data_IF_473765273710
#
_entry.id   IF_473765273710
#
_cell.length_a   1.000
_cell.length_b   1.000
_cell.length_c   1.000
_cell.angle_alpha   90.00
_cell.angle_beta   90.00
_cell.angle_gamma   90.00
#
_symmetry.space_group_name_H-M   'P 1'
#
loop_
_entity.id
_entity.type
_entity.pdbx_description
1 polymer ?
#
# COMPACT_ATOMS: atom_id res chain seq x y z
N UNK A 1 -24.45 25.03 20.66
CA UNK A 1 -24.35 24.13 20.81
C UNK A 1 -23.85 24.27 22.47
N UNK A 2 -24.55 23.92 22.96
CA UNK A 2 -25.00 23.65 24.55
C UNK A 2 -23.37 23.22 25.12
N UNK A 3 -22.30 23.36 25.80
CA UNK A 3 -21.13 23.00 26.39
C UNK A 3 -21.54 21.93 27.19
N UNK A 4 -22.10 21.58 27.12
CA UNK A 4 -22.45 20.41 28.62
C UNK A 4 -22.87 18.96 28.28
N UNK A 5 -22.99 18.55 26.90
CA UNK A 5 -22.98 17.21 26.41
C UNK A 5 -21.67 16.25 26.67
N UNK A 6 -21.09 16.72 26.69
CA UNK A 6 -19.86 15.93 26.65
C UNK A 6 -19.39 15.58 28.26
N UNK A 7 -19.88 16.70 29.15
CA UNK A 7 -19.69 16.02 30.49
C UNK A 7 -20.66 15.45 31.17
N UNK A 8 -21.97 15.51 30.73
CA UNK A 8 -23.11 14.40 30.78
C UNK A 8 -22.71 13.17 30.23
N UNK A 9 -22.24 12.70 29.30
CA UNK A 9 -21.69 11.89 28.64
C UNK A 9 -20.38 11.12 29.59
N UNK A 10 -19.09 11.86 29.91
CA UNK A 10 -18.31 11.52 30.76
C UNK A 10 -18.83 10.77 32.25
N UNK A 11 -19.82 11.91 33.01
CA UNK A 11 -20.23 11.08 34.04
C UNK A 11 -20.80 9.60 33.89
N UNK A 12 -21.35 9.50 32.83
CA UNK A 12 -21.94 8.29 32.30
C UNK A 12 -21.37 7.24 31.77
N UNK A 13 -20.24 7.73 31.60
CA UNK A 13 -19.21 6.53 31.13
C UNK A 13 -18.34 6.01 32.45
N UNK A 14 -18.12 7.24 33.30
CA UNK A 14 -17.50 6.78 34.45
C UNK A 14 -18.13 6.31 35.28
N UNK A 15 -19.61 5.71 35.49
CA UNK A 15 -20.63 5.20 36.39
C UNK A 15 -20.36 3.71 35.68
N UNK A 16 -20.12 3.38 34.56
CA UNK A 16 -19.46 1.90 33.94
C UNK A 16 -17.91 2.06 34.53
N UNK A 17 -17.24 2.91 34.74
CA UNK A 17 -15.69 2.32 35.25
C UNK A 17 -14.99 3.12 34.00
N UNK A 18 -15.11 3.89 33.34
CA UNK A 18 -14.61 3.94 31.74
C UNK A 18 -13.90 5.88 32.21
N UNK A 19 -12.68 5.73 32.09
CA UNK A 19 -12.19 7.12 31.81
C UNK A 19 -11.74 7.63 30.57
N UNK A 20 -13.13 8.49 29.86
CA UNK A 20 -13.18 9.08 28.71
C UNK A 20 -11.90 10.04 28.36
N UNK A 21 -11.45 10.62 29.21
CA UNK A 21 -10.33 11.98 29.15
C UNK A 21 -8.85 10.89 28.71
N UNK A 22 -9.02 9.77 29.57
CA UNK A 22 -7.71 8.93 29.03
C UNK A 22 -7.52 7.92 28.03
N UNK A 23 -9.19 8.05 27.62
CA UNK A 23 -9.79 7.28 26.10
C UNK A 23 -9.42 7.80 24.98
N UNK A 24 -9.57 9.06 24.92
CA UNK A 24 -9.69 10.34 24.19
C UNK A 24 -7.73 10.93 23.84
N UNK A 25 -7.09 10.67 25.12
CA UNK A 25 -5.60 11.05 24.93
C UNK A 25 -5.06 9.77 24.56
N UNK A 26 -5.45 8.24 24.35
CA UNK A 26 -5.08 7.66 24.06
C UNK A 26 -5.11 6.83 22.63
N UNK A 27 -6.45 7.53 21.87
CA UNK A 27 -6.85 7.75 20.79
C UNK A 27 -6.15 9.17 19.80
N UNK A 28 -5.76 9.70 20.40
CA UNK A 28 -4.88 10.83 20.16
C UNK A 28 -3.64 10.46 19.26
N UNK A 29 -2.78 9.25 19.96
CA UNK A 29 -1.88 8.82 19.65
C UNK A 29 -1.60 7.32 18.63
N UNK A 30 -2.94 6.98 17.88
CA UNK A 30 -3.12 6.25 16.72
C UNK A 30 -2.88 6.49 15.96
N UNK A 31 -1.74 6.09 14.53
CA UNK A 31 -2.02 7.02 13.51
C UNK A 31 -2.74 6.26 12.65
N UNK A 32 -3.43 6.62 12.03
CA UNK A 32 -4.47 5.69 10.44
C UNK A 32 -3.63 6.21 9.45
N UNK A 33 -3.13 4.60 8.29
CA UNK A 33 -2.37 5.41 7.26
C UNK A 33 -3.91 5.69 6.24
N UNK A 34 -3.51 6.04 5.54
CA UNK A 34 -4.53 6.90 4.89
C UNK A 34 -4.08 6.63 3.25
N UNK A 35 -5.29 5.70 2.20
CA UNK A 35 -4.34 5.47 1.56
C UNK A 35 -4.30 6.37 0.11
N UNK A 36 -3.83 6.91 -0.19
CA UNK A 36 -3.65 8.10 -1.53
C UNK A 36 -4.13 8.15 -2.87
N UNK A 37 -4.50 6.44 -3.26
CA UNK A 37 -5.14 5.85 -4.45
C UNK A 37 -7.04 6.46 -4.71
N UNK A 38 -7.42 6.72 -3.34
CA UNK A 38 -8.70 7.53 -3.48
C UNK A 38 -8.66 8.60 -4.12
N UNK A 39 -7.76 9.60 -4.10
CA UNK A 39 -8.04 11.02 -4.76
C UNK A 39 -8.41 10.67 -6.41
N UNK A 40 -7.52 9.40 -6.62
CA UNK A 40 -7.52 9.96 -8.14
C UNK A 40 -8.24 8.41 -8.78
N UNK A 41 -8.55 7.44 -8.38
CA UNK A 41 -9.06 5.81 -8.93
C UNK A 41 -8.60 5.29 -9.04
N UNK A 42 -7.33 4.97 -8.47
CA UNK A 42 -6.14 4.25 -8.41
C UNK A 42 -5.40 4.31 -9.91
N UNK A 43 -5.69 5.64 -10.20
CA UNK A 43 -5.02 5.80 -11.93
C UNK A 43 -3.77 5.66 -11.53
N UNK A 44 -2.48 6.54 -10.73
CA UNK A 44 -1.33 6.87 -10.91
C UNK A 44 -1.06 8.09 -11.96
N UNK A 45 0.46 8.14 -12.01
CA UNK A 45 0.67 9.60 -12.31
C UNK A 45 2.23 8.92 -13.33
N UNK A 46 2.64 7.79 -13.80
CA UNK A 46 3.38 7.24 -14.56
C UNK A 46 2.82 7.73 -15.95
N UNK A 47 2.01 8.15 -16.54
CA UNK A 47 1.09 8.69 -17.47
C UNK A 47 0.19 9.86 -17.24
N UNK A 48 0.10 10.47 -18.13
CA UNK A 48 -1.11 11.91 -18.52
C UNK A 48 -2.29 10.80 -18.37
N UNK A 49 -2.50 9.65 -19.19
CA UNK A 49 -3.45 8.87 -19.49
C UNK A 49 -3.63 8.06 -18.62
N UNK A 50 -3.30 7.69 -17.25
CA UNK A 50 -2.95 7.17 -16.46
C UNK A 50 -4.20 6.10 -15.73
N UNK A 51 -4.62 5.08 -15.88
CA UNK A 51 -5.79 4.93 -15.70
C UNK A 51 -5.91 3.37 -14.58
N UNK A 52 -6.60 3.37 -13.70
CA UNK A 52 -6.70 1.72 -13.22
C UNK A 52 -6.95 0.54 -14.48
N UNK A 53 -6.17 -0.34 -14.85
CA UNK A 53 -6.27 -1.39 -15.32
C UNK A 53 -5.70 -2.97 -15.00
N UNK A 54 -6.65 -3.90 -15.02
CA UNK A 54 -6.48 -5.38 -14.45
C UNK A 54 -6.25 -5.51 -13.18
N UNK A 55 -5.50 -6.39 -13.05
CA UNK A 55 -5.08 -7.01 -11.16
C UNK A 55 -6.47 -7.07 -10.73
N UNK A 56 -7.64 -7.44 -11.08
CA UNK A 56 -8.47 -7.55 -10.33
C UNK A 56 -9.41 -6.88 -9.09
N UNK A 57 -8.89 -5.50 -9.38
CA UNK A 57 -9.77 -4.81 -8.41
C UNK A 57 -10.55 -3.78 -9.66
N UNK A 58 -11.09 -2.68 -9.36
CA UNK A 58 -12.32 -1.54 -10.02
C UNK A 58 -12.27 -0.19 -8.91
N UNK A 59 -12.52 1.00 -9.56
CA UNK A 59 -13.43 1.50 -9.04
C UNK A 59 -14.65 1.63 -9.83
N UNK A 60 -15.76 2.27 -9.08
CA UNK A 60 -16.64 2.26 -9.88
C UNK A 60 -17.53 3.46 -9.12
N UNK A 61 -18.31 4.11 -10.21
CA UNK A 61 -19.04 5.69 -10.48
C UNK A 61 -18.32 6.37 -11.40
N UNK A 62 -18.43 7.47 -11.42
CA UNK A 62 -18.11 8.78 -12.70
C UNK A 62 -18.22 9.85 -11.82
N UNK A 63 -17.86 9.96 -10.19
CA UNK A 63 -18.03 11.14 -9.61
C UNK A 63 -16.81 12.27 -10.46
N UNK A 64 -17.14 13.55 -10.54
CA UNK A 64 -16.02 14.78 -10.71
C UNK A 64 -15.29 14.92 -9.76
N UNK A 65 -13.64 15.68 -10.42
CA UNK A 65 -13.02 15.81 -9.76
C UNK A 65 -12.00 15.11 -9.27
N UNK A 66 -11.70 13.66 -9.40
CA UNK A 66 -10.56 13.71 -8.79
C UNK A 66 -9.46 14.27 -9.77
N UNK A 67 -8.42 14.20 -8.93
CA UNK A 67 -7.00 14.42 -8.78
C UNK A 67 -6.11 13.96 -10.11
N UNK A 68 -5.58 14.73 -11.04
CA UNK A 68 -4.81 14.53 -12.51
C UNK A 68 -3.15 14.55 -12.33
N UNK A 69 -2.69 15.00 -11.00
CA UNK A 69 -1.29 15.05 -10.49
C UNK A 69 -1.24 15.17 -9.50
N UNK A 70 0.16 15.00 -9.08
CA UNK A 70 0.58 14.90 -7.78
C UNK A 70 0.58 16.63 -7.07
N UNK A 71 0.12 17.85 -7.31
CA UNK A 71 -0.21 19.03 -7.31
C UNK A 71 -1.42 18.68 -6.86
N UNK A 72 -2.58 18.21 -7.06
CA UNK A 72 -3.73 18.01 -7.16
C UNK A 72 -4.18 16.96 -6.10
N UNK A 73 -3.47 16.01 -6.32
CA UNK A 73 -3.22 14.83 -4.79
C UNK A 73 -3.07 15.55 -3.74
N UNK A 74 -1.99 16.00 -3.70
CA UNK A 74 -1.75 16.70 -2.49
C UNK A 74 -2.17 17.72 -2.12
N UNK A 75 -2.98 18.88 -2.28
CA UNK A 75 -4.49 19.53 -2.21
C UNK A 75 -5.51 18.71 -1.94
N UNK A 76 -6.20 17.70 -1.98
CA UNK A 76 -7.29 16.96 -1.67
C UNK A 76 -6.80 16.44 -0.23
N UNK A 77 -5.37 15.78 -0.29
CA UNK A 77 -5.19 15.00 0.93
C UNK A 77 -4.93 16.28 1.95
N UNK A 78 -4.64 17.23 2.00
CA UNK A 78 -4.26 18.36 2.95
C UNK A 78 -5.81 18.88 3.30
N UNK A 79 -6.56 18.73 2.60
CA UNK A 79 -7.81 18.77 2.59
C UNK A 79 -8.86 18.20 3.54
N UNK A 80 -7.79 16.90 3.73
CA UNK A 80 -7.95 15.35 4.00
C UNK A 80 -7.69 15.78 5.65
N UNK A 81 -6.43 16.10 5.77
CA UNK A 81 -5.72 15.87 7.22
C UNK A 81 -6.30 17.13 7.80
N UNK A 82 -6.89 18.12 7.40
CA UNK A 82 -7.28 19.33 7.95
C UNK A 82 -8.55 18.84 8.70
N UNK A 83 -9.45 17.87 8.45
CA UNK A 83 -10.86 17.74 8.80
C UNK A 83 -10.45 16.43 9.87
N UNK A 84 -9.80 15.46 9.23
CA UNK A 84 -9.61 13.93 10.21
C UNK A 84 -8.67 14.72 11.48
N UNK A 85 -8.95 14.46 12.91
CA UNK A 85 -7.98 14.55 13.74
C UNK A 85 -7.16 13.48 14.04
N UNK A 86 -5.78 14.15 14.66
CA UNK A 86 -4.77 13.10 14.96
C UNK A 86 -3.49 13.80 13.97
N UNK A 87 -2.58 13.09 14.29
CA UNK A 87 -1.54 13.08 12.91
C UNK A 87 -1.27 11.36 12.40
N UNK A 88 -1.24 11.61 11.33
CA UNK A 88 -2.22 10.32 10.51
C UNK A 88 -0.58 10.10 9.59
N UNK A 89 -0.97 9.18 8.91
CA UNK A 89 0.11 8.60 8.08
C UNK A 89 -0.72 8.78 6.36
N UNK A 90 0.89 8.28 5.52
CA UNK A 90 -0.23 8.18 4.03
C UNK A 90 0.62 6.95 3.33
N UNK A 91 -0.18 5.97 2.97
CA UNK A 91 -0.03 5.07 2.19
C UNK A 91 0.29 5.53 1.15
N UNK A 92 1.31 5.09 -0.10
CA UNK A 92 1.77 5.37 -1.27
C UNK A 92 1.88 4.11 -2.17
N UNK A 93 1.47 4.66 -3.22
CA UNK A 93 1.97 3.14 -4.42
C UNK A 93 3.00 3.83 -5.27
N UNK A 94 3.84 2.71 -5.69
CA UNK A 94 4.84 3.46 -6.44
C UNK A 94 4.91 3.81 -7.87
N UNK A 95 3.36 3.74 -8.22
CA UNK A 95 2.90 4.27 -9.74
C UNK A 95 2.51 6.07 -9.23
N UNK A 96 2.71 6.41 -7.58
CA UNK A 96 2.38 7.91 -8.00
C UNK A 96 3.43 8.57 -7.36
N UNK A 97 4.97 8.32 -8.08
CA UNK A 97 6.32 8.93 -8.53
C UNK A 97 6.46 10.00 -9.15
N UNK A 98 6.79 11.10 -8.94
CA UNK A 98 7.01 12.43 -9.44
C UNK A 98 8.11 12.11 -10.30
N UNK A 99 7.79 11.75 -12.03
CA UNK A 99 8.66 11.60 -12.94
C UNK A 99 9.09 12.64 -13.59
N UNK A 100 8.43 13.97 -13.68
CA UNK A 100 8.45 14.82 -14.51
C UNK A 100 8.52 14.51 -15.88
N UNK A 101 7.25 14.15 -16.00
CA UNK A 101 7.12 13.76 -17.40
C UNK A 101 7.42 12.32 -18.40
N UNK A 102 8.30 11.81 -17.64
CA UNK A 102 9.23 10.98 -17.73
C UNK A 102 8.46 9.35 -18.02
N UNK A 103 9.04 8.72 -18.65
CA UNK A 103 8.47 7.33 -18.65
C UNK A 103 9.67 6.22 -18.13
N UNK A 104 9.28 6.22 -16.71
CA UNK A 104 10.98 5.40 -15.59
C UNK A 104 10.36 3.77 -16.09
N UNK A 105 10.40 3.07 -16.09
CA UNK A 105 10.15 2.10 -16.07
C UNK A 105 10.12 1.49 -14.84
N UNK A 106 9.44 0.65 -13.93
CA UNK A 106 8.59 0.13 -12.67
C UNK A 106 9.99 -0.34 -11.62
N UNK A 107 10.68 -0.99 -12.85
CA UNK A 107 11.91 -1.60 -12.22
C UNK A 107 13.39 -0.67 -11.66
N UNK A 108 13.20 0.37 -12.30
CA UNK A 108 14.25 1.99 -11.86
C UNK A 108 14.02 2.79 -11.18
N UNK A 109 12.23 3.30 -10.59
CA UNK A 109 12.17 3.80 -9.73
C UNK A 109 12.86 4.23 -8.61
N UNK A 110 13.39 4.43 -8.14
CA UNK A 110 14.06 5.05 -7.04
C UNK A 110 13.58 6.08 -5.76
N UNK A 111 14.72 6.49 -4.85
CA UNK A 111 13.76 7.18 -3.41
C UNK A 111 13.67 8.79 -4.20
N UNK A 112 14.95 9.35 -5.54
CA UNK A 112 14.50 10.56 -6.11
C UNK A 112 12.92 10.75 -6.03
N UNK A 113 12.40 9.71 -7.01
CA UNK A 113 11.50 10.07 -7.61
C UNK A 113 10.06 10.35 -6.62
N UNK A 114 10.06 10.12 -5.23
CA UNK A 114 9.76 10.44 -3.89
C UNK A 114 10.34 11.24 -2.69
N UNK A 115 11.21 11.90 -3.56
CA UNK A 115 11.68 12.83 -2.82
C UNK A 115 10.73 14.64 -1.97
N UNK A 116 10.29 14.30 -2.85
CA UNK A 116 8.74 15.83 -2.84
C UNK A 116 7.95 14.97 -2.14
N UNK A 117 7.23 13.50 -1.84
CA UNK A 117 6.55 13.15 -1.00
C UNK A 117 7.15 13.24 0.46
N UNK A 118 7.85 12.72 0.17
CA UNK A 118 8.88 12.90 1.70
C UNK A 118 9.54 14.32 2.22
N UNK A 119 9.30 15.54 1.54
CA UNK A 119 9.29 16.26 2.16
C UNK A 119 8.35 17.11 2.68
N UNK A 120 7.07 16.45 1.59
CA UNK A 120 5.63 16.92 2.02
C UNK A 120 5.22 16.27 3.18
N UNK A 121 5.93 15.62 3.52
CA UNK A 121 5.34 14.56 4.80
C UNK A 121 6.24 15.07 5.90
N UNK A 122 7.40 15.51 5.66
CA UNK A 122 8.15 16.22 6.96
C UNK A 122 7.59 17.69 7.57
N UNK A 123 7.29 18.41 6.43
CA UNK A 123 6.62 19.74 6.71
C UNK A 123 5.19 19.40 8.08
N UNK A 124 4.97 18.31 7.88
CA UNK A 124 3.46 17.71 8.33
C UNK A 124 3.66 16.61 9.63
N UNK A 125 5.02 16.36 9.79
CA UNK A 125 5.20 15.70 10.81
C UNK A 125 4.66 13.89 11.11
N UNK A 126 4.53 13.55 9.50
CA UNK A 126 3.63 12.38 9.27
C UNK A 126 4.50 11.83 8.67
N UNK A 127 3.99 10.15 8.91
CA UNK A 127 4.92 8.93 8.58
C UNK A 127 4.13 8.54 7.02
N UNK A 128 5.01 7.92 5.98
CA UNK A 128 4.99 7.19 4.74
C UNK A 128 5.10 6.15 5.08
N UNK A 129 3.98 5.36 4.37
CA UNK A 129 3.74 3.64 3.87
C UNK A 129 4.05 3.63 2.77
N UNK A 130 4.41 2.38 2.05
CA UNK A 130 5.10 2.25 0.53
C UNK A 130 3.69 0.65 0.27
N UNK A 131 3.87 0.74 -1.23
CA UNK A 131 3.16 -0.23 -2.04
C UNK A 131 4.11 -0.50 -3.38
N UNK A 132 4.90 -1.75 -3.88
CA UNK A 132 4.81 -1.45 -5.02
C UNK A 132 3.56 -2.09 -5.50
N UNK A 133 3.06 -1.59 -7.39
CA UNK A 133 2.91 -1.52 -7.89
C UNK A 133 2.43 -2.85 -9.09
N UNK A 134 1.66 -3.78 -8.50
CA UNK A 134 1.89 -5.07 -9.41
C UNK A 134 0.62 -5.48 -10.80
N UNK A 135 -0.20 -4.02 -10.81
CA UNK A 135 -1.27 -4.58 -11.22
C UNK A 135 -0.86 -3.02 -12.24
N UNK A 136 -2.11 -2.60 -13.93
CA UNK A 136 -1.57 -1.63 -14.70
C UNK A 136 -0.83 -1.88 -15.01
N UNK A 137 0.01 -2.69 -15.96
CA UNK A 137 1.48 -2.67 -16.63
C UNK A 137 0.78 -4.19 -17.43
N UNK A 138 1.61 -3.85 -18.65
CA UNK A 138 1.92 -5.09 -19.68
C UNK A 138 2.20 -6.45 -19.16
N UNK A 139 3.47 -6.40 -18.18
CA UNK A 139 3.81 -7.08 -17.64
C UNK A 139 3.40 -7.95 -16.34
N UNK A 140 1.97 -7.54 -16.41
CA UNK A 140 1.08 -8.19 -15.57
C UNK A 140 -0.01 -8.40 -16.03
N UNK A 141 -0.12 -8.43 -17.71
CA UNK A 141 -1.33 -8.67 -18.65
C UNK A 141 -1.54 -9.98 -18.46
N UNK A 142 -1.08 -11.17 -18.07
CA UNK A 142 -1.23 -12.26 -18.49
C UNK A 142 -2.02 -12.64 -16.89
N UNK A 143 -2.36 -11.99 -15.71
CA UNK A 143 -3.37 -12.43 -14.69
C UNK A 143 -1.32 -12.83 -13.63
N UNK A 144 -0.34 -12.97 -14.07
CA UNK A 144 0.91 -13.36 -13.04
C UNK A 144 1.62 -12.38 -13.15
N UNK A 145 2.45 -11.92 -11.98
CA UNK A 145 3.57 -11.06 -11.66
C UNK A 145 4.73 -12.43 -11.34
N UNK A 146 4.69 -11.92 -9.90
CA UNK A 146 6.27 -12.53 -9.19
C UNK A 146 5.51 -14.17 -9.24
N UNK A 147 4.54 -15.20 -9.51
CA UNK A 147 4.32 -16.13 -9.99
C UNK A 147 4.92 -16.57 -11.63
N UNK A 148 4.34 -15.41 -12.49
CA UNK A 148 4.66 -15.73 -13.91
C UNK A 148 5.61 -16.66 -14.21
N UNK A 149 4.50 -17.75 -15.30
CA UNK A 149 6.19 -19.03 -15.30
C UNK A 149 7.13 -18.30 -16.72
N UNK A 150 7.07 -17.07 -16.96
CA UNK A 150 8.62 -16.27 -17.84
C UNK A 150 9.32 -15.90 -16.30
N UNK A 151 10.17 -16.11 -16.47
CA UNK A 151 11.28 -15.91 -15.92
C UNK A 151 11.49 -14.40 -15.76
N UNK A 152 11.67 -13.64 -17.11
CA UNK A 152 11.92 -12.23 -17.46
C UNK A 152 11.08 -11.23 -17.08
N UNK A 153 9.78 -11.49 -16.82
CA UNK A 153 8.67 -10.89 -16.11
C UNK A 153 8.77 -10.94 -14.75
N UNK A 154 8.92 -12.25 -14.28
CA UNK A 154 9.49 -12.71 -12.74
C UNK A 154 10.39 -11.60 -12.17
N UNK A 155 11.51 -11.33 -12.87
CA UNK A 155 12.41 -10.72 -12.52
C UNK A 155 12.25 -9.10 -12.15
N UNK A 156 11.37 -9.11 -13.26
CA UNK A 156 11.31 -7.04 -13.59
C UNK A 156 10.07 -7.40 -12.49
N UNK A 157 9.54 -8.13 -11.95
CA UNK A 157 8.62 -7.77 -10.53
C UNK A 157 9.24 -8.03 -9.30
N UNK A 158 10.55 -8.53 -9.50
CA UNK A 158 11.18 -9.05 -8.11
C UNK A 158 12.08 -7.37 -8.04
N UNK A 159 12.69 -6.85 -8.98
CA UNK A 159 13.41 -5.27 -9.02
C UNK A 159 12.33 -4.74 -8.28
N UNK A 160 11.22 -4.51 -9.33
CA UNK A 160 10.43 -3.51 -8.82
C UNK A 160 9.89 -3.61 -6.85
N UNK A 161 10.05 -4.79 -6.54
CA UNK A 161 10.22 -4.90 -5.46
C UNK A 161 11.16 -4.51 -4.59
N UNK A 162 11.90 -5.10 -4.68
CA UNK A 162 13.05 -4.15 -4.14
C UNK A 162 13.52 -2.90 -4.16
N UNK A 163 12.89 -2.32 -5.37
CA UNK A 163 13.04 -0.89 -5.41
C UNK A 163 12.03 -0.07 -4.31
N UNK A 164 11.13 -0.87 -4.02
CA UNK A 164 9.74 -0.64 -3.61
C UNK A 164 10.36 -0.85 -1.77
N UNK A 165 11.33 -1.56 -1.78
CA UNK A 165 11.69 -1.63 -0.52
C UNK A 165 12.88 -0.25 -0.39
N UNK A 166 13.56 -0.26 -0.82
CA UNK A 166 14.78 0.92 -0.94
C UNK A 166 14.04 2.56 -0.88
N UNK A 167 13.02 2.56 -1.60
CA UNK A 167 12.43 4.27 -1.29
C UNK A 167 11.61 3.67 -0.16
N UNK A 168 10.76 2.83 0.41
CA UNK A 168 10.26 2.92 1.83
C UNK A 168 11.31 3.40 2.96
N UNK A 169 12.62 2.04 3.02
CA UNK A 169 13.73 2.70 3.75
C UNK A 169 14.21 3.92 3.87
N UNK A 170 14.45 4.58 2.51
CA UNK A 170 14.54 5.86 2.38
C UNK A 170 13.30 7.30 2.99
N UNK A 171 12.20 6.65 3.09
CA UNK A 171 11.19 7.13 3.51
C UNK A 171 11.48 7.35 5.38
N UNK A 172 11.38 5.80 6.10
CA UNK A 172 11.44 5.88 7.04
C UNK A 172 12.28 6.33 8.12
N UNK A 173 13.70 6.47 7.55
CA UNK A 173 14.76 6.90 7.72
C UNK A 173 15.30 8.61 7.77
N UNK A 174 14.43 8.99 6.65
CA UNK A 174 14.11 10.71 6.56
C UNK A 174 12.76 10.79 7.62
N UNK A 175 12.10 10.46 7.95
CA UNK A 175 10.60 10.61 8.71
C UNK A 175 10.47 9.99 10.02
N UNK A 176 11.82 9.57 10.42
CA UNK A 176 12.13 8.31 12.18
C UNK A 176 11.26 7.83 12.58
N UNK A 177 10.25 6.87 11.57
CA UNK A 177 9.59 6.40 12.05
C UNK A 177 9.02 5.46 10.52
N UNK A 178 9.12 3.80 11.09
CA UNK A 178 9.48 2.80 9.72
C UNK A 178 8.72 3.16 8.86
N UNK A 179 8.53 3.00 7.44
CA UNK A 179 7.61 2.71 7.06
C UNK A 179 7.13 1.26 6.38
N UNK A 180 5.69 0.63 6.48
CA UNK A 180 5.43 -0.51 6.57
C UNK A 180 5.45 -0.56 4.61
N UNK A 181 6.21 -1.62 4.07
CA UNK A 181 6.20 -1.87 2.80
C UNK A 181 5.24 -3.08 2.62
N UNK A 182 4.01 -2.99 1.94
CA UNK A 182 3.09 -3.61 1.94
C UNK A 182 3.01 -4.10 0.67
N UNK A 183 3.22 -5.63 0.50
CA UNK A 183 3.25 -6.61 -0.82
C UNK A 183 1.86 -7.54 -1.33
N UNK A 184 1.09 -6.70 -2.22
CA UNK A 184 0.03 -7.05 -2.76
C UNK A 184 0.03 -7.48 -4.55
N UNK A 185 -0.52 -8.81 -4.92
CA UNK A 185 -0.30 -8.69 -6.24
C UNK A 185 -1.37 -9.47 -6.93
N UNK A 186 -1.54 -9.26 -7.73
CA UNK A 186 -2.85 -10.11 -8.39
C UNK A 186 -2.99 -11.09 -8.84
N UNK A 187 -1.96 -11.79 -8.81
CA UNK A 187 -1.35 -13.37 -9.58
C UNK A 187 -2.67 -14.47 -9.14
N UNK A 188 -3.51 -15.01 -10.43
CA UNK A 188 -4.62 -15.50 -9.92
C UNK A 188 -5.14 -16.22 -11.58
N UNK A 189 -6.26 -17.32 -11.68
CA UNK A 189 -6.70 -17.41 -12.98
C UNK A 189 -8.13 -17.51 -12.61
N UNK A 190 -8.52 -17.01 -13.70
CA UNK A 190 -10.19 -16.76 -13.61
C UNK A 190 -10.80 -18.42 -13.88
N UNK A 191 -10.53 -18.66 -14.19
CA UNK A 191 -10.82 -20.44 -14.05
C UNK A 191 -9.76 -21.34 -13.57
N UNK A 192 -9.99 -22.45 -12.58
CA UNK A 192 -9.46 -23.65 -12.16
C UNK A 192 -7.79 -23.70 -13.23
N UNK A 193 -7.06 -23.80 -12.50
CA UNK A 193 -5.55 -23.96 -13.30
C UNK A 193 -5.39 -25.49 -12.54
N UNK A 194 -5.00 -26.26 -13.80
CA UNK A 194 -4.41 -27.57 -13.53
C UNK A 194 -3.04 -27.19 -12.39
N UNK A 195 -2.21 -26.46 -12.35
CA UNK A 195 -0.89 -26.69 -10.99
C UNK A 195 -0.89 -25.37 -10.47
N UNK A 196 -1.72 -25.34 -9.10
CA UNK A 196 -1.69 -24.85 -8.18
C UNK A 196 -0.61 -24.42 -7.26
N UNK A 197 0.16 -25.29 -7.55
CA UNK A 197 1.71 -25.84 -6.37
C UNK A 197 2.92 -24.91 -6.94
N UNK A 198 2.70 -24.56 -8.36
CA UNK A 198 3.98 -24.46 -9.29
C UNK A 198 4.00 -23.05 -9.49
N UNK A 199 2.74 -22.45 -9.03
CA UNK A 199 2.59 -21.13 -8.77
C UNK A 199 2.82 -20.35 -7.43
N UNK A 200 2.91 -21.06 -6.55
CA UNK A 200 3.40 -21.39 -5.31
C UNK A 200 4.39 -21.25 -5.14
N UNK A 201 5.18 -21.88 -5.45
CA UNK A 201 6.73 -21.99 -5.22
C UNK A 201 7.26 -21.30 -5.93
N UNK A 202 7.00 -20.53 -7.12
CA UNK A 202 7.56 -19.26 -7.72
C UNK A 202 7.61 -18.25 -6.96
N UNK A 203 6.19 -18.07 -6.91
CA UNK A 203 5.88 -16.89 -5.83
C UNK A 203 6.58 -16.89 -4.36
N UNK A 204 7.05 -17.91 -4.08
CA UNK A 204 7.79 -18.05 -2.86
C UNK A 204 9.61 -17.89 -2.94
N UNK A 205 9.80 -18.74 -4.02
CA UNK A 205 11.35 -18.11 -4.60
C UNK A 205 11.40 -16.67 -4.94
N UNK A 206 10.65 -15.47 -5.27
CA UNK A 206 10.41 -14.40 -5.97
C UNK A 206 10.34 -13.62 -4.86
N UNK A 207 9.08 -13.88 -4.00
CA UNK A 207 9.18 -12.76 -2.37
C UNK A 207 10.62 -13.69 -1.66
N UNK A 208 11.45 -14.39 -1.61
CA UNK A 208 12.47 -14.75 -1.15
C UNK A 208 13.52 -13.85 -2.03
N UNK A 209 13.66 -13.57 -3.11
CA UNK A 209 14.54 -13.10 -3.91
C UNK A 209 14.39 -11.66 -3.98
N UNK A 210 13.70 -11.12 -4.09
CA UNK A 210 13.03 -9.73 -3.31
C UNK A 210 12.96 -9.27 -2.30
N UNK A 211 12.59 -10.12 -1.17
CA UNK A 211 13.18 -9.50 -0.02
C UNK A 211 14.87 -9.93 1.11
N UNK A 212 15.84 -10.21 0.07
CA UNK A 212 17.43 -11.10 0.53
C UNK A 212 17.96 -9.89 1.38
N UNK A 213 17.98 -8.72 0.57
CA UNK A 213 17.96 -7.31 1.32
C UNK A 213 17.85 -7.02 2.71
N UNK A 214 18.39 -6.57 3.42
CA UNK A 214 17.92 -6.59 5.22
C UNK A 214 18.06 -5.08 5.19
N UNK A 215 16.93 -4.30 5.68
CA UNK A 215 16.85 -2.97 6.14
C UNK A 215 16.76 -2.88 7.56
N UNK A 216 17.30 -1.85 8.12
CA UNK A 216 16.66 -1.57 9.68
C UNK A 216 15.51 -1.58 10.06
N UNK A 217 14.77 -2.56 11.10
CA UNK A 217 13.18 -2.50 11.30
C UNK A 217 13.06 -0.99 11.84
N UNK A 218 13.88 0.25 12.37
CA UNK A 218 13.46 1.58 12.57
C UNK A 218 13.33 2.23 10.99
N UNK A 219 13.49 1.84 9.78
CA UNK A 219 13.42 2.58 8.65
C UNK A 219 12.36 2.25 7.80
N UNK A 220 12.20 0.49 7.50
CA UNK A 220 11.16 -0.11 7.32
C UNK A 220 10.85 -1.49 7.45
N UNK A 221 9.43 -1.89 7.29
CA UNK A 221 8.88 -3.31 7.63
C UNK A 221 8.36 -4.04 6.28
N UNK A 222 8.69 -5.18 6.23
CA UNK A 222 7.41 -5.37 4.80
C UNK A 222 6.84 -6.40 5.41
N UNK A 223 5.52 -6.29 5.01
CA UNK A 223 4.14 -6.58 5.04
C UNK A 223 3.64 -7.76 3.69
N UNK A 224 2.80 -8.63 3.58
CA UNK A 224 2.37 -9.22 2.70
C UNK A 224 1.36 -9.35 2.97
N UNK A 225 0.03 -9.30 1.63
CA UNK A 225 -1.20 -9.23 1.27
C UNK A 225 -1.89 -10.15 0.77
N UNK A 226 -3.13 -10.79 1.73
CA UNK A 226 -3.81 -12.32 1.43
C UNK A 226 -4.83 -11.22 0.48
N UNK A 227 -5.72 -12.04 -0.78
CA UNK A 227 -6.94 -11.85 -1.15
C UNK A 227 -7.05 -13.43 -1.27
N UNK A 228 -8.60 -13.42 -1.21
CA UNK A 228 -9.33 -14.53 -2.13
C UNK A 228 -9.52 -14.56 -3.14
N UNK A 229 -10.26 -13.72 -3.57
CA UNK A 229 -10.33 -14.04 -5.15
C UNK A 229 -10.20 -12.78 -6.07
N UNK A 230 -10.32 -12.03 -7.41
CA UNK A 230 -10.40 -10.88 -7.73
C UNK A 230 -11.47 -11.00 -9.30
N UNK A 231 -11.82 -9.86 -9.43
CA UNK A 231 -12.73 -9.68 -10.80
C UNK A 231 -11.23 -10.53 -11.81
N UNK A 232 -11.73 -11.82 -12.62
CA UNK A 232 -10.13 -12.41 -13.67
C UNK A 232 -9.48 -13.25 -12.59
N UNK A 233 -9.09 -13.27 -11.63
CA UNK A 233 -9.35 -13.96 -10.77
C UNK A 233 -9.37 -14.95 -9.68
N UNK A 234 -11.30 -15.35 -10.11
CA UNK A 234 -12.16 -15.53 -9.23
C UNK A 234 -11.90 -17.27 -8.60
N UNK A 235 -11.02 -18.12 -9.35
CA UNK A 235 -11.31 -19.45 -9.14
C UNK A 235 -9.69 -20.06 -8.68
N UNK A 236 -8.82 -19.18 -8.56
CA UNK A 236 -7.79 -19.13 -7.73
C UNK A 236 -7.03 -17.77 -7.74
N UNK A 237 -5.86 -17.71 -6.66
CA UNK A 237 -5.12 -16.51 -6.23
C UNK A 237 -4.28 -17.28 -6.08
N UNK A 238 -2.71 -16.67 -5.66
CA UNK A 238 -1.44 -17.66 -6.05
C UNK A 238 -1.10 -17.14 -4.26
N UNK A 239 -0.98 -15.84 -4.25
CA UNK A 239 -1.09 -14.76 -2.75
C UNK A 239 -2.09 -15.91 -2.02
N UNK A 240 -2.12 -17.16 -1.46
CA UNK A 240 -3.99 -17.00 -0.92
C UNK A 240 -3.56 -16.63 0.69
N UNK A 241 -4.78 -16.71 1.79
CA UNK A 241 -4.41 -16.84 3.53
C UNK A 241 -3.40 -17.75 3.87
N UNK A 242 -3.31 -19.05 3.51
CA UNK A 242 -2.54 -19.62 4.12
C UNK A 242 -0.85 -19.52 3.67
N UNK A 243 -0.95 -19.05 2.43
CA UNK A 243 -0.10 -19.26 1.75
C UNK A 243 1.23 -17.74 2.53
N UNK A 244 0.52 -16.85 2.43
CA UNK A 244 0.95 -15.70 3.03
C UNK A 244 0.78 -15.93 4.76
N UNK A 245 0.41 -16.61 5.10
CA UNK A 245 0.67 -16.68 6.42
C UNK A 245 1.49 -17.65 7.12
N UNK A 246 1.95 -18.73 6.86
CA UNK A 246 2.93 -19.65 6.48
C UNK A 246 4.26 -19.15 6.09
N UNK A 247 4.24 -17.99 4.92
CA UNK A 247 5.43 -17.23 4.42
C UNK A 247 5.89 -16.30 5.69
N UNK A 248 5.04 -15.35 5.69
CA UNK A 248 4.88 -14.47 7.11
C UNK A 248 5.99 -14.85 8.38
N UNK A 249 5.02 -16.04 8.54
CA UNK A 249 5.30 -16.52 10.07
C UNK A 249 6.92 -17.21 9.86
N UNK A 250 7.25 -17.86 9.08
CA UNK A 250 8.34 -18.43 8.96
C UNK A 250 9.60 -17.61 8.34
N UNK A 251 9.23 -16.39 8.11
CA UNK A 251 10.10 -15.64 7.57
C UNK A 251 10.28 -14.05 8.38
N UNK A 252 9.34 -13.75 9.70
CA UNK A 252 9.42 -12.96 10.54
C UNK A 252 8.87 -11.43 9.61
N UNK A 253 7.95 -11.33 8.78
CA UNK A 253 7.70 -10.73 8.25
C UNK A 253 5.65 -10.54 8.65
N UNK A 254 5.36 -8.93 8.19
CA UNK A 254 3.87 -8.83 9.04
C UNK A 254 2.78 -9.53 7.88
N UNK A 255 1.89 -9.80 8.38
CA UNK A 255 0.79 -10.01 7.63
C UNK A 255 -0.40 -8.94 7.78
N UNK A 256 -0.71 -8.71 6.25
CA UNK A 256 -2.13 -7.45 5.66
C UNK A 256 -2.64 -8.45 6.07
N UNK A 257 -3.60 -8.00 6.54
CA UNK A 257 -5.13 -8.87 6.49
C UNK A 257 -6.26 -7.36 6.35
N UNK A 258 -6.82 -7.38 4.90
CA UNK A 258 -7.85 -6.22 4.32
C UNK A 258 -8.90 -7.05 4.78
N UNK A 259 -10.15 -6.47 4.88
CA UNK A 259 -11.52 -7.29 5.55
C UNK A 259 -12.26 -7.17 4.30
N UNK A 260 -11.52 -7.64 3.39
CA UNK A 260 -12.95 -7.65 1.97
C UNK A 260 -12.24 -8.74 1.71
#
# INVERSE_FOLDING_TARGET
MNGNVYKDAKEQYAELGVDTDKAIAALKTVPISLHCWQTDDVGGFESPDAELSGGGIQVTGNYPGKSRNITEMRADLDKVMNIVPGNQRLSLHMMYGEFDGKNVGREKIAPEHFAGWIDWAKERKMGLDFNGSFFSHPNADDGFTLSHPDKAIREFWIEHGRQSRKIAAAMGKALGTPSIVNTWIPDGAKDLPVDRLGYRVRLRDSLDAMMKEDFPKSHMKDAVETKLFGIGSESYVVGSHEFYMGYAMSRDKMICLDMG
#
